data_IF_933673040309
#
_entry.id   IF_933673040309
#
_cell.length_a   1.000
_cell.length_b   1.000
_cell.length_c   1.000
_cell.angle_alpha   90.00
_cell.angle_beta   90.00
_cell.angle_gamma   90.00
#
_symmetry.space_group_name_H-M   'P 1'
#
loop_
_entity.id
_entity.type
_entity.pdbx_description
1 polymer ?
#
# COMPACT_ATOMS: atom_id res chain seq x y z
N UNK A 1 -7.70 3.19 11.17
CA UNK A 1 -8.46 4.75 11.03
C UNK A 1 -8.17 4.78 12.84
N UNK A 2 -8.45 3.43 13.86
CA UNK A 2 -8.20 3.03 15.24
C UNK A 2 -6.38 3.62 15.30
N UNK A 3 -5.72 3.64 15.35
CA UNK A 3 -4.52 3.57 15.37
C UNK A 3 -4.21 5.20 14.82
N UNK A 4 -4.77 5.87 13.73
CA UNK A 4 -4.57 7.59 13.42
C UNK A 4 -4.93 8.04 14.70
N UNK A 5 -6.21 7.75 15.21
CA UNK A 5 -7.17 8.34 16.13
C UNK A 5 -6.69 8.18 17.67
N UNK A 6 -5.56 7.34 17.73
CA UNK A 6 -4.92 7.41 19.18
C UNK A 6 -3.89 8.16 18.98
N UNK A 7 -3.30 8.12 17.92
CA UNK A 7 -2.01 9.45 17.47
C UNK A 7 -2.22 10.69 16.52
N UNK A 8 -3.16 11.25 16.94
CA UNK A 8 -3.81 12.20 16.15
C UNK A 8 -3.00 13.08 16.17
N UNK A 9 -2.61 13.78 17.16
CA UNK A 9 -1.46 14.75 17.71
C UNK A 9 0.16 14.74 17.04
N UNK A 10 0.10 13.36 16.32
CA UNK A 10 1.21 13.22 15.33
C UNK A 10 1.28 13.28 13.99
N UNK A 11 0.12 13.64 13.63
CA UNK A 11 -0.58 13.63 12.37
C UNK A 11 0.12 14.85 11.57
N UNK A 12 0.06 16.18 12.32
CA UNK A 12 0.79 17.60 11.54
C UNK A 12 2.36 17.63 11.21
N UNK A 13 2.88 16.74 12.68
CA UNK A 13 4.74 16.55 12.32
C UNK A 13 4.87 15.32 11.15
N UNK A 14 4.38 14.18 10.95
CA UNK A 14 4.38 13.33 10.15
C UNK A 14 3.98 13.59 8.77
N UNK A 15 3.06 14.56 8.66
CA UNK A 15 3.00 15.64 7.29
C UNK A 15 3.50 16.69 6.96
N UNK A 16 4.37 17.15 7.77
CA UNK A 16 5.53 17.91 8.36
C UNK A 16 6.63 17.25 7.43
N UNK A 17 6.72 16.30 7.80
CA UNK A 17 8.08 15.18 8.06
C UNK A 17 8.45 14.69 6.51
N UNK A 18 6.87 14.19 5.82
CA UNK A 18 6.76 13.81 4.16
C UNK A 18 6.96 15.35 3.28
N UNK A 19 6.39 16.00 3.97
CA UNK A 19 6.58 17.29 3.01
C UNK A 19 7.78 17.92 2.90
N UNK A 20 8.44 18.31 4.33
CA UNK A 20 10.23 18.31 4.14
C UNK A 20 11.03 17.91 3.54
N UNK A 21 10.77 16.21 3.59
CA UNK A 21 11.51 15.17 3.23
C UNK A 21 11.50 14.94 1.32
N UNK A 22 10.17 15.26 1.23
CA UNK A 22 9.69 14.99 -0.25
C UNK A 22 10.67 16.35 -1.58
N UNK A 23 10.79 17.24 -0.90
CA UNK A 23 11.15 18.73 -0.98
C UNK A 23 12.64 18.78 -0.71
N UNK A 24 13.68 17.75 -0.14
CA UNK A 24 14.69 18.21 0.67
C UNK A 24 15.66 18.28 -0.71
N UNK A 25 16.60 18.96 -1.06
CA UNK A 25 18.01 18.47 -1.78
C UNK A 25 18.75 17.20 -1.92
N UNK A 26 18.74 16.96 -0.46
CA UNK A 26 19.31 15.31 -0.29
C UNK A 26 18.58 14.13 -0.68
N UNK A 27 17.26 14.56 -1.12
CA UNK A 27 16.55 13.24 -1.87
C UNK A 27 17.08 13.82 -3.60
N UNK A 28 17.24 14.93 -4.05
CA UNK A 28 17.90 15.30 -5.18
C UNK A 28 19.35 14.69 -5.38
N UNK A 29 19.86 14.79 -4.48
CA UNK A 29 21.77 14.02 -3.99
C UNK A 29 21.50 12.55 -4.09
N UNK A 30 20.50 11.85 -3.42
CA UNK A 30 20.41 10.88 -3.50
C UNK A 30 20.03 9.90 -4.58
N UNK A 31 19.62 10.98 -5.69
CA UNK A 31 19.54 10.53 -6.83
C UNK A 31 21.01 10.20 -8.04
N UNK A 32 22.37 10.49 -6.93
CA UNK A 32 23.48 10.22 -7.56
C UNK A 32 24.14 8.79 -7.36
N UNK A 33 23.39 8.07 -6.60
CA UNK A 33 22.96 6.52 -5.96
C UNK A 33 21.61 5.88 -7.11
N UNK A 34 22.14 6.26 -8.85
CA UNK A 34 20.93 5.86 -9.40
C UNK A 34 19.95 4.34 -9.23
N UNK A 35 20.77 3.79 -8.50
CA UNK A 35 20.66 2.43 -7.52
C UNK A 35 18.72 2.88 -6.90
N UNK A 36 19.06 3.84 -6.24
CA UNK A 36 18.23 4.13 -5.11
C UNK A 36 16.68 4.36 -5.87
N UNK A 37 17.03 5.73 -6.72
CA UNK A 37 15.71 5.62 -8.02
C UNK A 37 15.24 4.59 -8.55
N UNK A 38 16.06 4.10 -9.27
CA UNK A 38 16.13 2.82 -9.92
C UNK A 38 14.75 2.24 -9.07
N UNK A 39 15.58 1.14 -8.10
CA UNK A 39 14.48 0.75 -6.71
C UNK A 39 13.46 1.11 -6.60
N UNK A 40 13.04 2.50 -5.61
CA UNK A 40 11.78 3.32 -5.27
C UNK A 40 11.03 2.82 -7.13
N UNK A 41 11.43 3.29 -7.65
CA UNK A 41 10.61 3.46 -9.21
C UNK A 41 10.03 1.75 -10.00
N UNK A 42 11.12 0.79 -9.78
CA UNK A 42 10.74 -0.40 -9.60
C UNK A 42 9.66 -1.01 -8.71
N UNK A 43 9.84 -0.87 -7.62
CA UNK A 43 8.66 -1.30 -6.77
C UNK A 43 7.86 -0.32 -6.75
N UNK A 44 7.63 0.82 -6.25
CA UNK A 44 6.53 1.58 -6.66
C UNK A 44 5.70 1.39 -7.77
N UNK A 45 6.37 1.42 -8.92
CA UNK A 45 5.18 0.84 -10.25
C UNK A 45 4.93 -0.40 -10.14
N UNK A 46 5.69 -1.77 -9.83
CA UNK A 46 5.11 -2.86 -9.39
C UNK A 46 4.05 -2.54 -8.15
N UNK A 47 4.29 -2.54 -7.44
CA UNK A 47 2.81 -2.28 -6.47
C UNK A 47 1.56 -1.46 -6.85
N UNK A 48 1.83 -0.22 -7.28
CA UNK A 48 0.47 0.44 -7.71
C UNK A 48 -0.35 -0.21 -9.50
N UNK A 49 0.77 -1.13 -10.16
CA UNK A 49 -0.37 -1.94 -10.90
C UNK A 49 -0.34 -3.27 -10.42
N UNK A 50 0.37 -3.79 -9.36
CA UNK A 50 -0.69 -4.99 -8.87
C UNK A 50 -1.77 -4.26 -8.02
N UNK A 51 -2.07 -3.13 -7.09
CA UNK A 51 -3.17 -2.90 -6.24
C UNK A 51 -4.22 -2.33 -6.97
N UNK A 52 -4.08 -1.57 -8.24
CA UNK A 52 -5.14 -1.33 -8.95
C UNK A 52 -5.47 -1.82 -9.94
N UNK A 53 -4.81 -2.95 -10.28
CA UNK A 53 -4.73 -3.78 -11.65
C UNK A 53 -4.94 -3.15 -13.30
N UNK A 54 -4.23 -1.88 -12.63
CA UNK A 54 -4.54 -0.79 -14.10
C UNK A 54 -3.51 -0.74 -15.19
N UNK A 55 -4.14 -1.31 -16.15
CA UNK A 55 -3.71 -1.29 -17.31
C UNK A 55 -3.54 -2.97 -17.80
N UNK A 56 -3.89 -3.92 -16.84
CA UNK A 56 -3.65 -5.59 -16.66
C UNK A 56 -5.06 -5.56 -17.71
N UNK A 57 -5.82 -4.86 -17.39
CA UNK A 57 -7.37 -5.59 -18.18
C UNK A 57 -8.02 -6.67 -17.27
N UNK A 58 -7.80 -7.16 -16.51
CA UNK A 58 -8.27 -7.86 -15.89
C UNK A 58 -9.81 -7.65 -14.81
N UNK A 59 -9.44 -6.04 -14.40
CA UNK A 59 -10.78 -5.54 -13.93
C UNK A 59 -11.85 -5.58 -15.00
N UNK A 60 -11.93 -5.43 -16.18
CA UNK A 60 -12.92 -5.63 -17.60
C UNK A 60 -13.78 -6.85 -17.16
N UNK A 61 -12.89 -7.85 -16.98
CA UNK A 61 -13.61 -9.25 -16.61
C UNK A 61 -14.48 -8.98 -15.96
N UNK A 62 -14.30 -8.85 -14.79
CA UNK A 62 -15.30 -8.76 -13.28
C UNK A 62 -16.44 -7.40 -13.88
N UNK A 63 -16.00 -6.64 -14.28
CA UNK A 63 -17.05 -5.42 -14.98
C UNK A 63 -17.92 -6.02 -15.94
N UNK A 64 -17.24 -6.87 -16.79
CA UNK A 64 -18.45 -6.95 -17.75
C UNK A 64 -19.53 -8.01 -17.55
N UNK A 65 -19.51 -8.47 -16.35
CA UNK A 65 -20.26 -9.30 -15.62
C UNK A 65 -22.32 -8.41 -15.07
N UNK A 66 -21.06 -6.94 -15.14
CA UNK A 66 -22.57 -5.83 -14.34
C UNK A 66 -23.44 -5.47 -15.20
N UNK A 67 -24.42 -5.70 -14.70
CA UNK A 67 -25.54 -5.07 -15.77
C UNK A 67 -26.31 -3.82 -15.60
N UNK A 68 -24.74 -3.18 -16.48
CA UNK A 68 -25.44 -1.29 -16.24
C UNK A 68 -24.14 -1.26 -17.53
N UNK A 69 -24.55 0.06 -17.99
CA UNK A 69 -23.92 0.48 -19.27
C UNK A 69 -22.76 0.58 -19.26
N UNK A 70 -21.63 0.31 -20.25
CA UNK A 70 -20.34 0.80 -19.79
C UNK A 70 -19.51 1.55 -19.24
N UNK A 71 -20.31 2.92 -19.86
CA UNK A 71 -19.40 4.07 -19.57
C UNK A 71 -19.63 4.31 -18.30
N UNK A 72 -20.75 4.07 -17.71
CA UNK A 72 -21.01 4.15 -16.06
C UNK A 72 -19.59 3.45 -15.39
N UNK A 73 -19.78 2.06 -16.18
CA UNK A 73 -19.28 1.54 -15.53
C UNK A 73 -17.49 1.72 -15.14
N UNK A 74 -17.10 1.83 -16.50
CA UNK A 74 -15.96 2.91 -16.67
C UNK A 74 -15.58 4.25 -15.49
N UNK A 75 -16.69 4.73 -15.22
CA UNK A 75 -16.24 5.74 -14.28
C UNK A 75 -16.80 5.00 -12.62
N UNK A 76 -17.06 4.02 -12.16
CA UNK A 76 -16.87 3.29 -11.37
C UNK A 76 -15.18 2.75 -11.09
N UNK A 77 -14.86 2.24 -11.72
CA UNK A 77 -13.53 1.69 -11.71
C UNK A 77 -12.61 3.21 -11.48
N UNK A 78 -12.40 4.25 -12.37
CA UNK A 78 -12.18 5.53 -12.04
C UNK A 78 -12.32 5.49 -10.37
N UNK A 79 -13.28 6.01 -9.75
CA UNK A 79 -13.66 6.33 -8.58
C UNK A 79 -12.98 5.16 -7.74
N UNK A 80 -12.99 3.80 -8.00
CA UNK A 80 -12.54 2.66 -7.27
C UNK A 80 -10.88 3.45 -7.26
N UNK A 81 -10.53 3.08 -8.33
CA UNK A 81 -8.54 3.68 -8.27
C UNK A 81 -8.46 4.64 -7.56
N UNK A 82 -9.27 6.00 -7.92
CA UNK A 82 -9.42 6.99 -7.05
C UNK A 82 -9.18 6.86 -5.28
N UNK A 83 -10.33 6.33 -4.75
CA UNK A 83 -10.19 5.87 -3.15
C UNK A 83 -9.40 5.14 -2.90
N UNK A 84 -9.03 3.89 -3.23
CA UNK A 84 -7.90 3.16 -3.14
C UNK A 84 -6.44 3.92 -2.57
N UNK A 85 -5.79 4.49 -4.16
CA UNK A 85 -5.39 5.35 -3.71
C UNK A 85 -4.62 6.46 -2.73
N UNK A 86 -5.78 7.40 -3.04
CA UNK A 86 -5.90 8.49 -2.19
C UNK A 86 -6.46 8.26 -1.07
N UNK A 87 -7.37 7.70 -1.08
CA UNK A 87 -7.69 7.17 0.83
C UNK A 87 -7.26 6.24 1.70
N UNK A 88 -7.42 4.88 0.89
CA UNK A 88 -6.65 3.73 1.59
C UNK A 88 -5.24 3.27 1.64
N UNK A 89 -4.58 3.83 0.99
CA UNK A 89 -3.22 3.91 0.79
C UNK A 89 -2.54 5.67 2.05
N UNK A 90 -3.13 6.65 1.42
CA UNK A 90 -2.81 7.65 2.60
C UNK A 90 -3.10 7.06 4.25
N UNK A 91 -4.24 6.29 4.38
CA UNK A 91 -4.65 6.11 5.94
C UNK A 91 -4.10 4.86 6.07
N UNK A 92 -3.07 4.15 5.05
CA UNK A 92 -2.20 2.56 5.84
C UNK A 92 -1.19 3.73 6.19
N UNK A 93 -0.16 4.23 5.17
CA UNK A 93 0.85 5.10 5.45
C UNK A 93 0.91 5.84 6.56
N UNK A 94 -0.15 6.82 7.23
CA UNK A 94 -0.07 7.77 8.33
C UNK A 94 -0.76 6.67 9.24
N UNK A 95 -1.13 5.40 9.72
CA UNK A 95 -1.33 4.56 10.38
C UNK A 95 0.21 3.95 10.62
N UNK A 96 1.12 3.84 9.84
CA UNK A 96 2.88 3.15 10.09
C UNK A 96 3.40 4.07 10.65
N UNK A 97 3.16 5.55 9.86
CA UNK A 97 3.88 6.96 10.39
C UNK A 97 3.79 7.20 11.71
N UNK A 98 2.60 7.30 11.77
CA UNK A 98 1.60 8.12 13.52
C UNK A 98 2.21 6.76 14.35
N UNK A 99 2.07 5.55 14.00
CA UNK A 99 2.62 4.56 15.05
C UNK A 99 4.03 4.71 15.79
N UNK A 100 4.93 5.23 15.27
CA UNK A 100 6.31 5.39 15.52
C UNK A 100 7.02 4.24 15.57
N UNK A 101 6.70 2.94 14.89
CA UNK A 101 7.25 2.18 14.31
C UNK A 101 8.42 1.97 13.35
N UNK A 102 7.85 3.18 12.35
CA UNK A 102 8.58 3.35 11.39
C UNK A 102 9.26 4.38 12.06
N UNK A 103 11.11 3.76 11.64
CA UNK A 103 12.15 4.72 12.18
C UNK A 103 13.01 5.57 10.68
N UNK A 104 12.75 6.28 9.58
CA UNK A 104 13.04 6.73 8.36
C UNK A 104 14.84 6.84 8.39
N UNK A 105 15.57 7.18 9.70
CA UNK A 105 16.93 6.86 10.05
C UNK A 105 16.88 5.54 9.64
N UNK A 106 16.88 4.54 10.59
CA UNK A 106 16.86 3.37 10.41
C UNK A 106 16.75 2.82 9.42
N UNK A 107 15.22 2.90 9.07
CA UNK A 107 16.00 2.25 7.15
C UNK A 107 16.47 2.75 6.19
N UNK A 108 16.56 4.04 6.00
CA UNK A 108 17.21 4.52 5.52
C UNK A 108 18.96 4.32 5.49
N UNK A 109 19.55 4.12 6.71
CA UNK A 109 20.98 3.31 7.28
C UNK A 109 20.75 2.14 6.73
N UNK A 110 19.97 1.48 7.02
CA UNK A 110 19.67 -0.61 6.73
C UNK A 110 19.46 0.07 4.79
N UNK A 111 19.61 0.51 3.91
CA UNK A 111 19.35 0.90 2.77
C UNK A 111 20.36 0.23 2.04
N UNK A 112 20.44 -1.14 0.97
CA UNK A 112 21.17 -1.60 0.49
C UNK A 112 22.31 -2.38 1.44
N UNK A 113 21.87 -2.69 2.70
CA UNK A 113 22.57 -3.88 3.77
C UNK A 113 21.98 -4.71 4.17
N UNK A 114 22.80 -5.79 4.43
CA UNK A 114 21.52 -7.13 5.15
C UNK A 114 20.55 -6.71 5.98
N UNK A 115 21.24 -5.75 6.41
CA UNK A 115 20.40 -5.45 7.67
C UNK A 115 19.14 -4.93 7.10
N UNK A 116 18.72 -4.84 6.56
CA UNK A 116 17.39 -4.20 6.09
C UNK A 116 16.47 -5.75 5.13
N UNK A 117 17.04 -6.70 5.15
CA UNK A 117 16.37 -8.01 5.43
C UNK A 117 15.45 -8.19 6.39
N UNK A 118 16.09 -7.95 7.72
CA UNK A 118 15.92 -8.13 9.17
C UNK A 118 15.08 -7.66 10.00
N UNK A 119 14.69 -5.98 8.66
CA UNK A 119 13.72 -5.20 9.47
C UNK A 119 12.25 -5.57 9.05
N UNK A 120 10.93 -5.01 9.80
CA UNK A 120 9.70 -5.38 9.23
C UNK A 120 9.47 -4.38 8.53
N UNK A 121 8.82 -5.15 7.40
CA UNK A 121 8.85 -4.49 6.26
C UNK A 121 7.08 -5.24 5.49
N UNK A 122 6.17 -4.37 4.92
CA UNK A 122 4.82 -4.82 4.34
C UNK A 122 4.36 -5.10 5.49
N UNK A 123 3.51 -6.03 5.42
CA UNK A 123 2.32 -6.65 6.34
C UNK A 123 2.91 -6.63 7.84
N UNK A 124 4.32 -7.13 8.35
CA UNK A 124 4.54 -7.11 9.35
C UNK A 124 4.62 -6.06 10.34
N UNK A 125 5.71 -4.69 9.15
CA UNK A 125 5.67 -3.36 9.56
C UNK A 125 3.87 -2.77 9.75
N UNK A 126 2.81 -3.64 8.99
CA UNK A 126 1.55 -3.03 9.27
C UNK A 126 1.18 -4.01 10.71
N UNK A 127 1.57 -5.12 11.23
CA UNK A 127 1.07 -5.72 12.03
C UNK A 127 1.51 -5.42 13.37
N UNK A 128 2.94 -4.74 13.45
CA UNK A 128 3.29 -4.38 14.29
C UNK A 128 2.93 -2.57 14.43
N UNK A 129 2.46 -1.59 13.50
CA UNK A 129 1.87 -0.74 14.12
C UNK A 129 0.53 -0.80 14.27
N UNK A 130 0.09 -1.89 13.88
CA UNK A 130 -1.33 -2.27 14.47
C UNK A 130 -1.00 -2.67 16.03
N UNK A 131 0.00 -3.48 16.82
CA UNK A 131 0.60 -3.77 17.66
C UNK A 131 0.33 -3.11 19.13
N UNK A 132 1.47 -1.81 18.69
CA UNK A 132 1.48 -1.23 18.87
C UNK A 132 0.24 -0.10 20.02
N UNK A 133 -0.90 -0.54 19.01
CA UNK A 133 -2.20 0.55 19.92
C UNK A 133 -3.27 -0.66 20.34
N UNK A 134 -3.33 -1.53 19.77
CA UNK A 134 -4.30 -2.67 20.51
C UNK A 134 -3.76 -3.71 21.05
N UNK A 135 -2.43 -3.65 21.33
CA UNK A 135 -1.48 -5.11 21.90
C UNK A 135 -1.19 -5.93 20.97
N UNK A 136 -1.52 -7.30 21.35
CA UNK A 136 -1.07 -8.63 20.83
C UNK A 136 -2.74 -8.69 19.75
N UNK A 137 -3.62 -8.47 19.78
CA UNK A 137 -4.80 -8.46 19.59
C UNK A 137 -4.74 -7.87 18.01
N UNK A 138 -4.10 -6.33 17.82
CA UNK A 138 -3.56 -5.81 16.24
C UNK A 138 -3.35 -6.69 15.44
N UNK A 139 -2.26 -7.43 16.15
CA UNK A 139 -1.49 -8.85 15.11
C UNK A 139 -2.46 -9.79 14.75
N UNK A 140 -3.41 -10.30 15.74
CA UNK A 140 -4.11 -11.18 14.75
C UNK A 140 -5.58 -10.41 14.09
N UNK A 141 -5.63 -9.33 14.17
CA UNK A 141 -6.60 -8.68 13.32
C UNK A 141 -6.29 -8.78 12.22
N UNK A 142 -4.40 -8.13 11.71
CA UNK A 142 -4.19 -8.22 10.46
C UNK A 142 -3.87 -9.43 10.32
N UNK A 143 -3.53 -10.57 10.94
CA UNK A 143 -3.00 -11.83 9.99
C UNK A 143 -4.57 -12.39 9.73
N UNK A 144 -5.53 -12.61 10.61
CA UNK A 144 -7.19 -13.09 9.85
C UNK A 144 -7.46 -11.89 8.56
N UNK A 145 -7.06 -10.30 8.70
CA UNK A 145 -7.59 -9.96 7.35
C UNK A 145 -6.71 -10.17 6.23
N UNK A 146 -5.48 -10.46 6.70
CA UNK A 146 -4.99 -11.01 4.84
C UNK A 146 -4.90 -12.33 4.63
N UNK A 147 -5.82 -13.16 6.07
CA UNK A 147 -6.24 -14.67 4.96
C UNK A 147 -7.65 -14.36 3.94
N UNK A 148 -8.36 -13.34 4.75
CA UNK A 148 -9.89 -13.06 4.26
C UNK A 148 -9.19 -12.41 2.65
N UNK A 149 -8.43 -11.61 2.92
CA UNK A 149 -8.00 -10.41 1.65
C UNK A 149 -7.52 -11.83 0.71
N UNK A 150 -6.31 -12.84 1.02
CA UNK A 150 -6.20 -13.88 0.09
C UNK A 150 -6.90 -14.56 -0.34
N UNK A 151 -8.48 -15.16 0.30
CA UNK A 151 -9.01 -15.67 0.21
C UNK A 151 -10.10 -14.92 -1.44
N UNK A 152 -10.14 -13.53 -0.73
CA UNK A 152 -11.28 -13.10 -1.47
C UNK A 152 -10.08 -13.16 -3.08
N UNK A 153 -9.31 -12.91 -2.91
CA UNK A 153 -8.14 -12.78 -4.42
C UNK A 153 -8.15 -13.86 -4.92
N UNK A 154 -8.42 -15.02 -4.36
CA UNK A 154 -8.41 -16.47 -4.92
C UNK A 154 -9.21 -16.33 -5.43
N UNK A 155 -10.25 -15.98 -5.11
CA UNK A 155 -11.57 -16.34 -5.78
C UNK A 155 -11.93 -15.15 -7.12
N UNK A 156 -11.41 -13.95 -6.62
CA UNK A 156 -11.45 -13.32 -8.54
C UNK A 156 -10.87 -13.93 -9.39
N UNK A 157 -9.57 -13.99 -8.47
CA UNK A 157 -8.68 -14.58 -10.00
C UNK A 157 -9.04 -16.36 -10.37
N UNK A 158 -9.91 -17.20 -10.06
CA UNK A 158 -10.13 -18.12 -10.43
C UNK A 158 -11.78 -17.36 -11.48
N UNK A 159 -12.45 -16.77 -10.83
CA UNK A 159 -13.73 -16.31 -11.86
C UNK A 159 -12.57 -15.46 -13.25
N UNK A 160 -11.78 -14.72 -13.32
CA UNK A 160 -11.13 -14.52 -14.10
C UNK A 160 -10.47 -15.56 -14.92
N UNK A 161 -9.92 -16.87 -14.51
CA UNK A 161 -9.47 -18.12 -15.36
C UNK A 161 -10.82 -18.64 -16.07
N UNK A 162 -11.53 -18.84 -15.10
CA UNK A 162 -12.89 -19.45 -16.11
C UNK A 162 -13.47 -18.59 -17.53
N UNK A 163 -13.76 -17.09 -17.05
CA UNK A 163 -13.33 -16.19 -17.99
C UNK A 163 -12.79 -16.12 -19.67
N UNK A 164 -11.48 -16.24 -18.89
CA UNK A 164 -10.35 -16.83 -20.14
C UNK A 164 -10.54 -17.62 -20.70
N UNK A 165 -11.14 -19.08 -19.73
CA UNK A 165 -11.63 -20.47 -20.63
C UNK A 165 -12.42 -20.38 -22.22
N UNK A 166 -13.80 -19.32 -21.65
CA UNK A 166 -14.96 -19.24 -21.86
C UNK A 166 -14.73 -18.39 -23.49
N UNK A 167 -13.65 -18.01 -23.65
CA UNK A 167 -13.32 -17.03 -24.59
C UNK A 167 -12.47 -17.84 -25.78
#
# INVERSE_FOLDING_TARGET
VCVILVNWQRIPEVLHSILQQAFCWKSGLGGLTGYSVKQALKVGVARGVSSNEAGLGSSVMANSAADSPPVVQGMWGIFEVAVDTLLMCTLTALAILCSGVYDPVVYSAALGTETFAGLPNGAALTADAFRSVLGPGGGMLIAISLVLFAFSTLLGWSYYGERAVEY
#
